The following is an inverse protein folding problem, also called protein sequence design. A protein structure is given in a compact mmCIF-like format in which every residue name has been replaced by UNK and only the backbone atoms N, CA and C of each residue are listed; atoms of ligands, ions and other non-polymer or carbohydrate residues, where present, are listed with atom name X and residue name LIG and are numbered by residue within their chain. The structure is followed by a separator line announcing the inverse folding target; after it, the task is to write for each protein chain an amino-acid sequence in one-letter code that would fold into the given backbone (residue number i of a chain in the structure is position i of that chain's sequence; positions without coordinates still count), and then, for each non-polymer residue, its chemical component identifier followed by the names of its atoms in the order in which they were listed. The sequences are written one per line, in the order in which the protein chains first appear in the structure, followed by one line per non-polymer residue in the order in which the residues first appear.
data_IF_031000886325
#
_entry.id   IF_031000886325
#
_cell.length_a   1.000
_cell.length_b   1.000
_cell.length_c   1.000
_cell.angle_alpha   90.00
_cell.angle_beta   90.00
_cell.angle_gamma   90.00
#
_symmetry.space_group_name_H-M   'P 1'
#
loop_
_entity.id
_entity.type
_entity.pdbx_description
1 polymer ?
#
# COMPACT_ATOMS: atom_id res chain seq x y z
N UNK A 1 -4.30 2.61 7.41
CA UNK A 1 -2.59 2.96 7.19
C UNK A 1 -2.54 4.40 6.03
N UNK A 2 -1.58 4.91 6.58
CA UNK A 2 -0.70 6.08 5.12
C UNK A 2 0.71 6.01 5.32
N UNK A 3 1.16 6.38 4.12
CA UNK A 3 2.26 7.28 4.30
C UNK A 3 2.02 8.25 3.38
N UNK A 4 2.58 9.24 3.67
CA UNK A 4 2.45 10.58 3.18
C UNK A 4 0.67 11.03 2.67
N UNK A 5 0.38 11.09 1.22
CA UNK A 5 -1.40 11.39 1.02
C UNK A 5 -1.44 10.26 0.63
N UNK A 6 -1.14 8.94 0.30
CA UNK A 6 -1.23 7.80 0.02
C UNK A 6 -1.97 6.80 1.30
N UNK A 7 -3.22 6.23 1.40
CA UNK A 7 -3.73 5.17 2.30
C UNK A 7 -4.17 4.29 2.11
N UNK A 8 -4.83 3.02 2.68
CA UNK A 8 -5.21 2.05 2.82
C UNK A 8 -6.79 2.18 2.92
N UNK A 9 -7.47 2.01 1.53
CA UNK A 9 -8.72 2.16 2.24
C UNK A 9 -9.46 1.75 3.24
N UNK A 10 -10.64 2.19 3.55
CA UNK A 10 -11.13 2.02 5.23
C UNK A 10 -12.23 0.96 4.75
N UNK A 11 -12.91 1.06 3.17
CA UNK A 11 -14.04 -0.08 3.18
C UNK A 11 -13.27 -0.88 2.62
N UNK A 12 -12.18 -1.08 2.20
CA UNK A 12 -11.74 -2.18 0.59
C UNK A 12 -10.27 -2.29 1.53
N UNK A 13 -9.38 -3.28 2.05
CA UNK A 13 -7.97 -2.98 2.16
C UNK A 13 -7.10 -3.35 0.57
N UNK A 14 -7.44 -3.72 -0.10
CA UNK A 14 -6.44 -3.63 -1.68
C UNK A 14 -6.64 -2.49 -1.99
N UNK A 15 -7.71 -1.90 -2.18
CA UNK A 15 -7.40 -0.30 -2.75
C UNK A 15 -6.56 0.78 -1.63
N UNK A 16 -5.68 1.43 -2.66
CA UNK A 16 -4.96 2.47 -1.93
C UNK A 16 -5.85 4.02 -2.28
N UNK A 17 -5.98 4.85 -1.98
CA UNK A 17 -6.33 6.08 -2.06
C UNK A 17 -5.84 6.95 -1.85
N UNK A 18 -5.27 8.38 -3.45
CA UNK A 18 -5.03 9.13 -3.08
C UNK A 18 -5.84 10.12 -2.42
N UNK A 19 -5.40 10.74 -1.32
CA UNK A 19 -6.36 11.64 -0.68
C UNK A 19 -6.02 13.32 -1.10
N UNK A 20 -5.35 13.15 -2.41
CA UNK A 20 -5.06 14.30 -2.98
C UNK A 20 -3.90 14.46 -3.74
N UNK A 21 -2.36 14.94 -3.18
CA UNK A 21 -1.19 14.81 -3.13
C UNK A 21 -0.01 13.53 -3.31
N UNK A 22 -0.95 12.44 -3.04
CA UNK A 22 0.23 11.58 -3.36
C UNK A 22 1.16 11.19 -4.27
N UNK A 23 2.07 11.15 -4.32
CA UNK A 23 2.93 10.88 -4.69
C UNK A 23 3.20 9.48 -5.29
N UNK A 24 3.76 9.23 -6.30
CA UNK A 24 4.44 7.80 -6.89
C UNK A 24 5.14 7.16 -5.49
N UNK A 25 6.26 7.83 -4.98
CA UNK A 25 6.80 7.23 -3.87
C UNK A 25 6.00 6.94 -2.87
N UNK A 26 5.07 7.51 -2.52
CA UNK A 26 3.87 7.39 -1.29
C UNK A 26 3.67 6.24 -1.37
N UNK A 27 2.76 6.06 -2.84
CA UNK A 27 2.12 4.77 -2.76
C UNK A 27 3.55 3.81 -2.49
N UNK A 28 4.21 3.60 -3.47
CA UNK A 28 5.10 2.60 -3.10
C UNK A 28 5.44 2.37 -1.83
N UNK A 29 6.23 3.18 -1.38
CA UNK A 29 6.50 2.89 0.14
C UNK A 29 5.21 2.84 0.82
N UNK A 30 4.01 3.16 0.78
CA UNK A 30 2.95 2.60 1.29
C UNK A 30 2.47 0.87 1.05
N UNK A 31 2.52 0.12 -0.58
CA UNK A 31 2.72 -1.10 -0.48
C UNK A 31 3.96 -1.72 0.28
N UNK A 32 4.88 -1.29 0.08
CA UNK A 32 5.97 -1.75 0.54
C UNK A 32 5.74 -2.54 2.56
N UNK A 33 5.38 -0.94 2.97
CA UNK A 33 4.66 -1.29 4.15
C UNK A 33 3.67 -2.36 4.44
N UNK A 34 2.67 -2.20 3.49
CA UNK A 34 1.50 -3.57 3.80
C UNK A 34 2.27 -4.37 3.47
N UNK A 35 2.73 -4.90 2.64
CA UNK A 35 3.59 -6.16 2.52
C UNK A 35 4.22 -6.89 3.82
N UNK A 36 5.36 -5.45 4.04
CA UNK A 36 5.95 -6.08 5.62
C UNK A 36 5.59 -6.69 6.36
N UNK A 37 4.30 -5.79 6.56
CA UNK A 37 2.99 -6.03 8.12
C UNK A 37 2.28 -7.31 7.77
N UNK A 38 2.09 -7.82 6.20
CA UNK A 38 1.19 -9.17 6.02
C UNK A 38 2.28 -10.40 6.48
N UNK A 39 3.16 -10.10 6.02
CA UNK A 39 4.42 -10.88 6.17
C UNK A 39 4.84 -10.99 7.16
N UNK A 40 5.08 -10.33 7.89
CA UNK A 40 5.76 -10.41 9.90
C UNK A 40 4.32 -10.94 10.32
N UNK A 41 2.99 -10.61 9.97
CA UNK A 41 2.22 -11.00 10.60
C UNK A 41 1.46 -12.44 10.56
N UNK A 42 1.50 -12.75 9.47
CA UNK A 42 1.15 -13.98 8.86
C UNK A 42 1.66 -14.99 7.82
N UNK A 43 3.04 -14.88 7.85
CA UNK A 43 4.33 -15.36 6.85
C UNK A 43 4.11 -15.63 5.68
N UNK A 44 3.03 -14.90 5.01
CA UNK A 44 2.53 -14.81 3.68
C UNK A 44 3.31 -13.20 2.94
N UNK A 45 3.78 -13.84 1.86
CA UNK A 45 4.40 -12.66 0.53
C UNK A 45 3.20 -12.34 -0.11
N UNK A 46 2.81 -10.90 -0.23
CA UNK A 46 1.67 -10.56 -1.55
C UNK A 46 2.51 -10.11 -2.19
N UNK A 47 2.23 -10.55 -3.54
CA UNK A 47 2.31 -10.26 -5.22
C UNK A 47 1.33 -9.05 -5.37
N UNK A 48 1.86 -7.79 -6.15
CA UNK A 48 1.52 -6.82 -6.65
C UNK A 48 0.65 -7.32 -7.99
N UNK A 49 -0.09 -6.74 -7.84
CA UNK A 49 -1.09 -6.70 -8.99
C UNK A 49 -1.33 -6.13 -10.24
N UNK A 50 -0.69 -4.73 -9.48
CA UNK A 50 -0.22 -3.45 -10.54
C UNK A 50 1.11 -3.35 -10.72
N UNK A 51 1.56 -2.82 -12.59
CA UNK A 51 2.78 -2.90 -13.05
C UNK A 51 3.32 -1.40 -12.51
N UNK A 52 3.77 -1.60 -12.26
CA UNK A 52 5.47 0.10 -11.59
C UNK A 52 5.81 0.12 -13.46
N UNK A 53 5.87 1.27 -13.85
CA UNK A 53 6.46 1.80 -14.95
C UNK A 53 7.21 2.80 -14.52
#
# INVERSE_FOLDING_TARGET
MKVGNAQVSLQHANFIINKGNATARDVISLIEKVRKKVEGKFAISLELELEVI
#
